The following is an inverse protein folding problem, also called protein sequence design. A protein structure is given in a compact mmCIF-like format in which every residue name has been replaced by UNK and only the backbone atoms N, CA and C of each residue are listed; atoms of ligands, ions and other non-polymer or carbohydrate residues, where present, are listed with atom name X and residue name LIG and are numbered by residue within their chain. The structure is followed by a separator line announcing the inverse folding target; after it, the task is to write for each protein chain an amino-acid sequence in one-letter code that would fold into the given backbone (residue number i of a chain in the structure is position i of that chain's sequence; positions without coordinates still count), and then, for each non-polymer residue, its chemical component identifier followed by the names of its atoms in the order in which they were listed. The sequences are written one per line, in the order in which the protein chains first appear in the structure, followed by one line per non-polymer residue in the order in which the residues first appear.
data_IF_541555545364
#
_entry.id   IF_541555545364
#
_cell.length_a   1.000
_cell.length_b   1.000
_cell.length_c   1.000
_cell.angle_alpha   90.00
_cell.angle_beta   90.00
_cell.angle_gamma   90.00
#
_symmetry.space_group_name_H-M   'P 1'
#
loop_
_entity.id
_entity.type
_entity.pdbx_description
1 polymer ?
#
# COMPACT_ATOMS: atom_id res chain seq x y z
N UNK A 1 -52.64 35.93 37.24
CA UNK A 1 -51.97 34.84 36.53
C UNK A 1 -51.92 34.59 35.45
N UNK A 2 -51.22 34.99 34.22
CA UNK A 2 -51.03 33.97 33.08
C UNK A 2 -49.67 33.46 33.22
N UNK A 3 -49.71 32.07 32.89
CA UNK A 3 -48.28 31.69 32.69
C UNK A 3 -48.18 31.78 31.65
N UNK A 4 -46.72 32.35 30.85
CA UNK A 4 -46.52 32.22 29.94
C UNK A 4 -45.81 30.64 29.38
N UNK A 5 -46.03 30.32 28.75
CA UNK A 5 -46.01 28.76 27.93
C UNK A 5 -44.09 29.45 27.10
N UNK A 6 -43.13 28.93 27.48
CA UNK A 6 -41.88 29.34 27.03
C UNK A 6 -41.96 28.26 26.16
N UNK A 7 -41.70 28.12 24.62
CA UNK A 7 -41.70 27.22 23.46
C UNK A 7 -40.11 27.45 23.24
N UNK A 8 -39.20 26.60 23.79
CA UNK A 8 -38.05 26.43 23.50
C UNK A 8 -37.58 25.35 22.38
N UNK A 9 -37.41 26.36 21.01
CA UNK A 9 -36.90 26.39 19.95
C UNK A 9 -35.71 25.12 19.85
N UNK A 10 -35.75 24.07 19.79
CA UNK A 10 -34.23 23.06 19.75
C UNK A 10 -34.01 23.23 18.48
N UNK A 11 -32.96 23.83 18.49
CA UNK A 11 -32.43 23.98 17.30
C UNK A 11 -31.29 23.18 16.67
N UNK A 12 -31.66 22.11 16.09
CA UNK A 12 -30.67 20.91 15.76
C UNK A 12 -30.06 21.55 14.71
N UNK A 13 -28.41 21.54 14.98
CA UNK A 13 -27.56 21.89 14.15
C UNK A 13 -27.45 20.47 13.59
N UNK A 14 -28.04 20.18 12.83
CA UNK A 14 -27.72 18.99 11.71
C UNK A 14 -26.29 19.18 11.32
N UNK A 15 -24.99 18.47 12.19
CA UNK A 15 -24.06 18.23 11.68
C UNK A 15 -24.32 17.42 10.18
N UNK A 16 -23.82 17.57 9.36
CA UNK A 16 -23.45 17.36 8.32
C UNK A 16 -22.20 16.37 8.48
N UNK A 17 -21.96 15.32 9.07
CA UNK A 17 -20.98 14.04 8.52
C UNK A 17 -20.35 14.38 7.08
N UNK A 18 -19.74 15.14 6.86
CA UNK A 18 -18.92 14.74 5.49
C UNK A 18 -18.94 13.51 5.20
N UNK A 19 -19.76 12.60 4.58
CA UNK A 19 -19.87 11.31 3.77
C UNK A 19 -18.71 11.34 3.25
N UNK A 20 -17.47 10.30 3.10
CA UNK A 20 -16.20 9.92 2.34
C UNK A 20 -17.08 9.70 0.69
N UNK A 21 -16.29 10.40 -0.60
CA UNK A 21 -16.81 10.11 -1.90
C UNK A 21 -16.60 8.36 -1.81
N UNK A 22 -15.96 7.83 -1.50
CA UNK A 22 -15.38 6.54 -1.89
C UNK A 22 -16.65 5.78 -0.79
N UNK A 23 -17.22 5.76 0.38
CA UNK A 23 -18.62 5.29 1.22
C UNK A 23 -19.70 5.22 0.52
N UNK A 24 -20.21 6.57 -0.34
CA UNK A 24 -21.13 6.66 -1.20
C UNK A 24 -21.16 5.52 -2.41
N UNK A 25 -19.77 5.60 -3.13
CA UNK A 25 -19.61 4.83 -4.19
C UNK A 25 -19.93 3.67 -4.12
N UNK A 26 -18.73 3.13 -3.09
CA UNK A 26 -19.14 1.39 -2.52
C UNK A 26 -20.31 0.85 -1.97
N UNK A 27 -21.43 1.89 -1.18
CA UNK A 27 -22.73 1.53 -1.12
C UNK A 27 -23.31 1.87 -1.90
N UNK A 28 -23.40 2.56 -3.30
CA UNK A 28 -23.96 2.27 -4.39
C UNK A 28 -23.87 1.54 -5.54
N UNK A 29 -22.54 0.55 -5.27
CA UNK A 29 -21.88 -0.03 -6.01
C UNK A 29 -23.22 -1.13 -6.29
N UNK A 30 -24.04 -1.45 -7.94
CA UNK A 30 -24.63 -2.43 -8.36
C UNK A 30 -23.82 -3.79 -8.51
N UNK A 31 -24.36 -4.34 -9.40
CA UNK A 31 -23.89 -5.70 -9.54
C UNK A 31 -22.61 -5.70 -10.46
N UNK A 32 -21.26 -6.44 -10.31
CA UNK A 32 -20.17 -6.57 -11.42
C UNK A 32 -20.54 -6.72 -13.21
N UNK A 33 -20.22 -5.59 -13.77
CA UNK A 33 -20.39 -5.52 -15.16
C UNK A 33 -18.83 -6.01 -15.60
N UNK A 34 -18.08 -6.90 -16.21
CA UNK A 34 -17.24 -7.70 -16.81
C UNK A 34 -17.54 -8.16 -18.04
N UNK A 35 -16.42 -8.48 -18.87
CA UNK A 35 -16.63 -9.09 -20.34
C UNK A 35 -15.09 -10.23 -20.17
N UNK A 36 -15.52 -11.46 -20.52
CA UNK A 36 -14.26 -12.56 -20.20
C UNK A 36 -12.96 -12.05 -21.83
N UNK A 37 -12.36 -11.81 -21.79
CA UNK A 37 -11.23 -11.48 -23.39
C UNK A 37 -10.61 -12.35 -23.31
N UNK A 38 -9.91 -13.05 -22.59
CA UNK A 38 -8.48 -14.10 -22.88
C UNK A 38 -9.28 -15.57 -21.74
N UNK A 39 -9.42 -16.17 -22.03
CA UNK A 39 -9.40 -17.49 -21.20
C UNK A 39 -8.14 -19.03 -21.71
N UNK A 40 -7.05 -19.03 -21.10
CA UNK A 40 -5.92 -19.80 -21.87
C UNK A 40 -5.74 -20.68 -20.17
N UNK A 41 -5.01 -21.71 -20.82
CA UNK A 41 -3.67 -22.80 -20.13
C UNK A 41 -2.76 -22.73 -20.21
N UNK A 42 -2.08 -22.62 -19.55
CA UNK A 42 -0.35 -23.10 -19.59
C UNK A 42 -0.07 -24.29 -19.52
N UNK A 43 0.89 -24.50 -20.47
CA UNK A 43 1.80 -26.01 -20.28
C UNK A 43 2.25 -27.16 -18.86
N UNK A 44 2.10 -26.10 -18.04
CA UNK A 44 2.38 -27.06 -16.59
C UNK A 44 0.90 -26.27 -15.70
N UNK A 45 -0.23 -26.21 -16.85
CA UNK A 45 -1.51 -26.07 -15.40
C UNK A 45 -2.43 -25.26 -15.22
N UNK A 46 -1.57 -24.28 -14.97
CA UNK A 46 -2.20 -22.62 -14.66
C UNK A 46 -3.33 -22.67 -15.78
N UNK A 47 -4.49 -22.22 -15.27
CA UNK A 47 -5.81 -21.19 -15.77
C UNK A 47 -5.36 -19.89 -16.20
N UNK A 48 -5.47 -19.34 -16.77
CA UNK A 48 -5.45 -17.59 -16.73
C UNK A 48 -6.77 -17.14 -17.63
N UNK A 49 -7.73 -16.24 -17.26
CA UNK A 49 -8.22 -15.60 -17.83
C UNK A 49 -7.84 -14.05 -17.67
N UNK A 50 -8.66 -13.03 -19.11
CA UNK A 50 -8.48 -11.48 -18.64
C UNK A 50 -9.81 -11.05 -19.24
N UNK A 51 -9.84 -10.40 -17.64
CA UNK A 51 -11.42 -9.80 -17.87
C UNK A 51 -11.54 -8.51 -18.17
N UNK A 52 -12.60 -7.35 -18.72
CA UNK A 52 -12.43 -6.43 -18.82
C UNK A 52 -13.39 -5.77 -17.87
N UNK A 53 -13.43 -5.05 -16.80
CA UNK A 53 -14.21 -4.94 -15.56
C UNK A 53 -14.33 -3.52 -15.71
N UNK A 54 -15.74 -3.24 -15.62
CA UNK A 54 -16.15 -1.53 -15.77
C UNK A 54 -16.38 -1.32 -14.64
N UNK A 55 -15.57 -0.04 -14.34
CA UNK A 55 -15.67 0.95 -13.53
C UNK A 55 -16.88 1.99 -13.24
N UNK A 56 -16.58 3.45 -12.96
CA UNK A 56 -17.44 4.47 -13.03
C UNK A 56 -17.12 5.27 -14.48
N UNK A 57 -17.96 6.15 -14.75
CA UNK A 57 -18.17 7.45 -15.44
C UNK A 57 -17.20 8.39 -14.84
N UNK A 58 -15.91 8.80 -15.05
CA UNK A 58 -15.40 10.25 -14.03
C UNK A 58 -14.62 11.11 -15.48
N UNK A 59 -15.09 12.48 -14.96
CA UNK A 59 -14.80 13.17 -15.70
C UNK A 59 -14.84 13.30 -17.49
N UNK A 60 -16.13 12.78 -17.63
CA UNK A 60 -16.33 12.21 -18.60
C UNK A 60 -16.07 11.14 -19.65
N UNK A 61 -14.98 10.50 -18.81
CA UNK A 61 -14.48 9.01 -19.26
C UNK A 61 -14.94 8.00 -18.70
N UNK A 62 -15.43 6.66 -19.26
CA UNK A 62 -15.78 5.97 -18.86
C UNK A 62 -14.66 4.99 -18.43
N UNK A 63 -13.99 4.81 -17.22
CA UNK A 63 -13.20 4.01 -16.36
C UNK A 63 -13.52 2.42 -16.67
N UNK A 64 -12.77 1.56 -17.34
CA UNK A 64 -12.57 0.23 -17.11
C UNK A 64 -11.39 -0.60 -17.10
N UNK A 65 -11.10 -1.42 -16.16
CA UNK A 65 -9.87 -2.12 -15.93
C UNK A 65 -9.33 -3.35 -16.59
N UNK A 66 -8.45 -3.49 -16.73
CA UNK A 66 -8.11 -4.82 -17.62
C UNK A 66 -7.90 -6.15 -16.13
N UNK A 67 -8.10 -7.07 -16.11
CA UNK A 67 -8.18 -7.97 -14.66
C UNK A 67 -7.59 -9.11 -15.24
N UNK A 68 -6.61 -9.71 -14.35
CA UNK A 68 -5.77 -11.37 -14.90
C UNK A 68 -6.64 -11.74 -13.63
N UNK A 69 -6.84 -13.12 -13.88
CA UNK A 69 -7.11 -14.19 -12.73
C UNK A 69 -6.11 -15.05 -13.34
N UNK A 70 -5.30 -15.85 -12.33
CA UNK A 70 -4.64 -17.16 -12.54
C UNK A 70 -4.58 -17.71 -11.30
N UNK A 71 -5.20 -19.03 -11.71
CA UNK A 71 -5.31 -19.90 -11.23
C UNK A 71 -4.22 -21.01 -11.21
N UNK A 72 -3.04 -21.24 -9.71
CA UNK A 72 -2.35 -21.77 -10.08
C UNK A 72 -3.14 -23.81 -10.02
N UNK A 73 -1.96 -24.52 -10.01
CA UNK A 73 -2.49 -26.10 -10.06
C UNK A 73 -2.19 -26.77 -8.81
N UNK A 74 -1.61 -25.94 -7.92
CA UNK A 74 -0.96 -26.36 -6.31
C UNK A 74 -2.10 -25.40 -5.37
N UNK A 75 -3.79 -24.89 -5.26
CA UNK A 75 -4.43 -24.53 -4.78
C UNK A 75 -4.46 -25.22 -3.70
N UNK A 76 -4.42 -24.57 -3.02
CA UNK A 76 -4.67 -25.15 -1.47
C UNK A 76 -5.65 -23.73 -0.60
N UNK A 77 -5.61 -22.83 -1.10
CA UNK A 77 -7.04 -21.60 -0.49
C UNK A 77 -7.51 -21.50 -1.21
N UNK A 78 -8.73 -21.62 -1.55
CA UNK A 78 -10.00 -21.05 -2.46
C UNK A 78 -11.42 -20.59 -1.76
N UNK A 79 -10.58 -19.67 -0.18
CA UNK A 79 -11.84 -19.10 0.17
C UNK A 79 -10.94 -17.12 0.61
N UNK A 80 -10.27 -17.57 -0.14
CA UNK A 80 -9.34 -16.01 -0.52
C UNK A 80 -8.51 -16.00 -1.74
N UNK A 81 -8.28 -14.46 -1.96
CA UNK A 81 -7.39 -14.86 -3.55
C UNK A 81 -6.16 -13.52 -2.55
N UNK A 82 -5.21 -13.88 -3.41
CA UNK A 82 -4.05 -11.85 -3.61
C UNK A 82 -4.33 -11.18 -4.38
N UNK A 83 -4.46 -10.10 -4.35
CA UNK A 83 -4.62 -8.91 -5.44
C UNK A 83 -4.23 -8.08 -5.99
N UNK A 84 -2.93 -8.32 -6.94
CA UNK A 84 -1.99 -6.87 -7.31
C UNK A 84 -2.75 -6.29 -8.06
N UNK A 85 -2.42 -4.75 -7.93
CA UNK A 85 -2.53 -3.75 -8.25
C UNK A 85 -1.34 -3.01 -8.98
N UNK A 86 -1.36 -3.31 -10.56
CA UNK A 86 -0.37 -2.73 -10.90
C UNK A 86 -1.03 -1.86 -11.93
N UNK A 87 -0.15 -1.21 -12.81
CA UNK A 87 -0.26 -0.27 -13.83
C UNK A 87 -0.55 -0.65 -14.78
N UNK A 88 -0.53 0.47 -15.85
CA UNK A 88 -1.08 0.05 -17.86
C UNK A 88 -0.83 1.68 -17.99
N UNK A 89 -1.39 1.93 -19.09
CA UNK A 89 -1.78 2.59 -20.07
C UNK A 89 -2.85 2.69 -21.27
N UNK A 90 -4.38 3.05 -21.35
CA UNK A 90 -5.35 2.82 -22.07
C UNK A 90 -5.10 3.47 -23.47
N UNK A 91 -4.87 2.22 -24.31
CA UNK A 91 -4.83 2.17 -25.83
C UNK A 91 -5.89 1.88 -26.17
N UNK A 92 -5.74 2.16 -27.29
CA UNK A 92 -7.07 1.67 -28.45
C UNK A 92 -7.45 0.21 -28.20
N UNK A 93 -8.65 -0.12 -28.07
CA UNK A 93 -8.76 -1.24 -27.59
C UNK A 93 -9.15 -2.08 -28.49
N UNK A 94 -8.24 -3.33 -28.57
CA UNK A 94 -7.92 -4.57 -29.17
C UNK A 94 -7.78 -5.21 -29.06
N UNK A 95 -7.31 -6.97 -29.93
CA UNK A 95 -6.81 -8.01 -29.49
C UNK A 95 -5.28 -7.66 -28.85
N UNK A 96 -4.55 -7.07 -29.16
CA UNK A 96 -3.40 -7.01 -29.08
C UNK A 96 -3.40 -5.99 -27.89
N UNK A 97 -4.01 -5.18 -27.32
CA UNK A 97 -4.05 -4.67 -25.85
C UNK A 97 -3.98 -5.81 -24.86
N UNK A 98 -5.18 -6.50 -25.02
CA UNK A 98 -5.13 -7.57 -23.85
C UNK A 98 -4.58 -8.78 -24.26
N UNK A 99 -4.03 -9.13 -25.38
CA UNK A 99 -2.36 -9.88 -25.43
C UNK A 99 -1.57 -9.36 -24.56
N UNK A 100 -1.27 -7.85 -24.67
CA UNK A 100 -0.10 -7.30 -24.37
C UNK A 100 -0.33 -7.25 -22.65
N UNK A 101 -1.65 -7.61 -22.16
CA UNK A 101 -1.47 -7.43 -20.81
C UNK A 101 -1.63 -8.71 -19.91
N UNK A 102 -2.37 -9.52 -21.19
CA UNK A 102 -1.65 -11.65 -20.67
C UNK A 102 -0.12 -11.57 -20.51
N UNK A 103 0.99 -11.09 -21.15
CA UNK A 103 2.22 -11.48 -21.10
C UNK A 103 2.44 -10.37 -19.66
N UNK A 104 2.16 -9.47 -19.40
CA UNK A 104 2.33 -8.90 -18.18
C UNK A 104 1.91 -9.56 -16.77
N UNK A 105 0.93 -10.72 -17.10
CA UNK A 105 0.02 -11.32 -16.12
C UNK A 105 1.38 -12.72 -15.87
N UNK A 106 1.68 -13.27 -17.06
CA UNK A 106 2.21 -14.50 -17.56
C UNK A 106 3.58 -14.37 -16.22
N UNK A 107 4.24 -12.85 -16.07
CA UNK A 107 5.31 -12.84 -15.16
C UNK A 107 4.77 -13.38 -14.15
N UNK A 108 3.48 -13.19 -13.31
CA UNK A 108 3.25 -13.86 -11.86
C UNK A 108 2.82 -15.03 -11.60
N UNK A 109 3.25 -16.18 -12.92
CA UNK A 109 2.81 -17.33 -12.64
C UNK A 109 3.74 -17.78 -11.25
N UNK A 110 5.03 -17.77 -11.62
CA UNK A 110 5.80 -18.02 -9.80
C UNK A 110 5.45 -17.90 -9.38
N UNK A 111 4.94 -16.21 -9.31
CA UNK A 111 4.46 -15.60 -7.71
C UNK A 111 3.02 -16.37 -6.99
N UNK A 112 2.06 -16.94 -8.10
CA UNK A 112 0.73 -17.51 -7.94
C UNK A 112 1.08 -18.69 -7.36
N UNK A 113 1.57 -19.15 -7.64
CA UNK A 113 2.04 -20.76 -7.26
C UNK A 113 2.51 -20.09 -5.65
N UNK A 114 3.38 -19.45 -5.36
CA UNK A 114 4.21 -19.15 -3.90
C UNK A 114 2.79 -18.93 -3.15
N UNK A 115 1.51 -18.43 -3.48
CA UNK A 115 0.76 -17.95 -2.78
C UNK A 115 -0.31 -19.13 -2.86
N UNK A 116 -0.50 -19.94 -3.00
CA UNK A 116 -0.80 -21.35 -3.28
C UNK A 116 -2.73 -21.37 -3.71
N UNK A 117 -3.25 -19.81 -4.01
CA UNK A 117 -4.15 -18.96 -4.12
C UNK A 117 -5.03 -18.59 -5.27
N UNK A 118 -6.02 -18.24 -5.82
CA UNK A 118 -6.54 -17.55 -6.90
C UNK A 118 -5.51 -15.80 -6.69
N UNK A 119 -5.16 -15.97 -7.79
CA UNK A 119 -4.11 -14.63 -7.57
C UNK A 119 -4.51 -13.50 -8.82
N UNK A 120 -5.02 -12.20 -8.53
CA UNK A 120 -5.64 -11.49 -9.33
C UNK A 120 -4.53 -10.21 -9.88
N UNK A 121 -4.43 -9.91 -10.91
CA UNK A 121 -3.55 -8.77 -11.23
C UNK A 121 -4.98 -7.21 -11.63
N UNK A 122 -4.80 -6.14 -11.09
CA UNK A 122 -5.57 -5.52 -11.74
C UNK A 122 -4.60 -4.41 -12.44
N UNK A 123 -5.02 -4.32 -13.76
CA UNK A 123 -4.17 -2.92 -14.09
C UNK A 123 -4.53 -2.18 -14.52
N UNK A 124 -4.06 -0.89 -14.82
CA UNK A 124 -4.74 0.39 -15.55
C UNK A 124 -5.27 1.21 -14.27
N UNK A 125 -4.31 0.77 -13.06
CA UNK A 125 -4.59 2.14 -11.86
C UNK A 125 -3.53 2.69 -12.10
N UNK A 126 -3.73 4.31 -12.22
CA UNK A 126 -4.90 4.88 -12.40
C UNK A 126 -5.25 4.50 -14.46
N UNK A 127 -6.10 4.67 -14.81
CA UNK A 127 -7.23 5.31 -16.17
C UNK A 127 -6.60 5.66 -17.14
N UNK A 128 -4.95 6.09 -17.34
CA UNK A 128 -4.51 6.49 -17.96
C UNK A 128 -3.86 6.54 -19.34
N UNK A 129 -3.73 7.57 -20.29
CA UNK A 129 -3.34 9.29 -19.95
C UNK A 129 -4.61 9.61 -19.62
N UNK A 130 -5.04 10.49 -19.09
CA UNK A 130 -6.41 11.79 -18.66
C UNK A 130 -5.52 13.33 -18.84
N UNK A 131 -6.39 13.99 -19.49
CA UNK A 131 -5.83 15.35 -19.95
C UNK A 131 -4.63 15.64 -20.57
N UNK A 132 -3.48 14.41 -21.22
CA UNK A 132 -2.39 14.28 -21.71
C UNK A 132 -1.95 13.69 -20.50
N UNK A 133 -1.66 13.66 -19.43
CA UNK A 133 -1.17 13.80 -18.22
C UNK A 133 -0.88 11.83 -17.96
N UNK A 134 0.02 11.35 -17.24
CA UNK A 134 -0.07 10.16 -16.32
C UNK A 134 0.44 10.07 -15.10
N UNK A 135 0.50 8.92 -14.18
CA UNK A 135 1.13 9.08 -13.16
C UNK A 135 0.67 9.87 -11.81
N UNK A 136 2.55 10.62 -11.29
CA UNK A 136 2.43 11.95 -10.18
C UNK A 136 1.72 13.13 -10.81
N UNK A 137 2.16 13.45 -11.93
CA UNK A 137 1.54 14.81 -12.95
C UNK A 137 -0.51 14.07 -13.22
N UNK A 138 -0.87 13.28 -12.87
CA UNK A 138 -2.06 12.80 -13.38
C UNK A 138 -2.43 13.34 -11.90
N UNK A 139 -2.38 12.83 -10.58
CA UNK A 139 -2.63 13.12 -9.23
C UNK A 139 -2.61 14.39 -9.05
N UNK A 140 -1.41 15.11 -9.03
CA UNK A 140 -0.85 16.59 -8.73
C UNK A 140 -2.09 17.35 -9.67
N UNK A 141 -2.25 16.98 -11.03
CA UNK A 141 -3.15 18.06 -11.59
C UNK A 141 -4.66 17.64 -10.66
N UNK A 142 -5.41 16.59 -10.41
CA UNK A 142 -6.61 16.45 -9.99
C UNK A 142 -7.12 17.40 -8.43
N UNK A 143 -5.65 17.03 -7.51
CA UNK A 143 -5.36 18.15 -6.52
C UNK A 143 -5.43 19.95 -6.45
N UNK A 144 -4.47 20.08 -7.65
CA UNK A 144 -4.70 21.38 -8.22
C UNK A 144 -6.51 21.85 -8.16
N UNK A 145 -6.87 21.18 -9.38
CA UNK A 145 -8.47 20.83 -9.54
C UNK A 145 -9.40 21.41 -8.14
N UNK A 146 -8.92 20.37 -7.79
CA UNK A 146 -9.79 20.53 -6.23
C UNK A 146 -10.12 21.59 -5.32
N UNK A 147 -8.17 21.94 -5.65
CA UNK A 147 -7.83 23.24 -4.73
C UNK A 147 -8.50 24.57 -5.30
N UNK A 148 -9.10 24.62 -6.58
CA UNK A 148 -9.45 25.40 -7.26
C UNK A 148 -11.04 25.54 -7.04
N UNK A 149 -11.24 24.36 -7.70
CA UNK A 149 -13.16 23.90 -7.12
C UNK A 149 -13.58 22.38 -6.40
N UNK A 150 -13.61 22.90 -5.27
CA UNK A 150 -14.11 21.49 -4.64
C UNK A 150 -15.09 20.56 -5.15
N UNK A 151 -14.62 19.40 -5.51
CA UNK A 151 -15.52 18.13 -5.83
C UNK A 151 -14.59 17.12 -5.18
N UNK A 152 -15.59 16.41 -4.30
CA UNK A 152 -14.65 15.43 -3.52
C UNK A 152 -14.14 13.88 -4.39
N UNK A 153 -15.25 14.04 -5.51
CA UNK A 153 -14.72 12.66 -6.56
C UNK A 153 -13.85 13.20 -7.03
N UNK A 154 -13.20 14.10 -7.49
CA UNK A 154 -12.63 14.63 -8.57
C UNK A 154 -11.01 14.18 -7.79
N UNK A 155 -10.56 14.11 -6.74
CA UNK A 155 -8.76 13.97 -6.59
C UNK A 155 -8.91 11.99 -7.02
N UNK A 156 -8.12 12.15 -8.24
CA UNK A 156 -7.48 10.66 -9.24
C UNK A 156 -8.10 9.61 -7.88
N UNK A 157 -7.53 9.28 -6.66
CA UNK A 157 -6.90 8.67 -5.66
C UNK A 157 -8.83 7.24 -5.81
N UNK A 158 -10.02 8.41 -5.77
CA UNK A 158 -11.47 7.78 -5.51
C UNK A 158 -11.99 7.04 -6.90
N UNK A 159 -11.77 7.41 -7.89
CA UNK A 159 -12.01 6.93 -9.00
C UNK A 159 -10.93 5.63 -9.21
N UNK A 160 -9.41 5.52 -8.87
CA UNK A 160 -8.51 4.71 -8.77
C UNK A 160 -9.15 3.49 -7.63
N UNK A 161 -9.12 4.09 -6.49
CA UNK A 161 -9.76 3.10 -5.47
C UNK A 161 -11.04 2.21 -6.01
N UNK A 162 -12.09 3.01 -6.32
CA UNK A 162 -13.65 2.51 -6.77
C UNK A 162 -12.97 1.31 -7.62
N UNK A 163 -11.92 1.79 -8.77
CA UNK A 163 -11.69 0.87 -10.31
C UNK A 163 -11.37 -0.53 -9.61
N UNK A 164 -10.60 -0.41 -8.64
CA UNK A 164 -9.98 -1.79 -7.69
C UNK A 164 -11.10 -2.29 -7.15
N UNK A 165 -11.75 -2.09 -6.57
CA UNK A 165 -12.82 -2.02 -5.81
C UNK A 165 -14.12 -3.15 -6.95
N UNK A 166 -14.24 -2.35 -7.84
CA UNK A 166 -15.15 -2.89 -8.94
C UNK A 166 -14.29 -4.23 -9.85
N UNK A 167 -13.05 -3.43 -9.78
CA UNK A 167 -12.38 -5.28 -10.16
C UNK A 167 -12.24 -6.68 -8.94
N UNK A 168 -12.61 -6.16 -7.56
CA UNK A 168 -12.69 -7.00 -6.91
C UNK A 168 -13.84 -7.82 -7.20
N UNK A 169 -14.85 -7.14 -7.24
CA UNK A 169 -16.34 -7.39 -7.55
C UNK A 169 -16.46 -8.41 -8.77
N UNK A 170 -15.90 -7.88 -9.79
CA UNK A 170 -15.81 -8.59 -10.95
C UNK A 170 -15.04 -10.10 -10.66
N UNK A 171 -13.95 -9.96 -9.98
CA UNK A 171 -13.12 -11.25 -9.70
C UNK A 171 -13.81 -12.49 -8.89
N UNK A 172 -14.76 -11.79 -8.07
CA UNK A 172 -15.31 -12.57 -7.05
C UNK A 172 -15.93 -13.26 -7.80
N UNK A 173 -17.23 -12.68 -8.67
CA UNK A 173 -18.39 -13.16 -9.36
C UNK A 173 -17.90 -14.29 -10.27
N UNK A 174 -16.78 -13.56 -11.25
CA UNK A 174 -16.17 -14.69 -11.55
C UNK A 174 -16.07 -16.32 -11.56
N UNK A 175 -15.13 -15.31 -10.25
CA UNK A 175 -14.30 -17.20 -9.57
C UNK A 175 -15.36 -18.07 -8.71
N UNK A 176 -16.40 -17.25 -8.69
CA UNK A 176 -18.19 -18.03 -8.17
C UNK A 176 -18.65 -18.80 -8.97
N UNK A 177 -18.36 -18.30 -10.20
CA UNK A 177 -19.18 -19.52 -11.83
C UNK A 177 -17.89 -20.54 -11.81
N UNK A 178 -16.68 -20.50 -11.27
CA UNK A 178 -15.85 -21.68 -11.09
C UNK A 178 -16.04 -22.90 -10.06
N UNK A 179 -16.33 -22.49 -9.14
CA UNK A 179 -16.81 -23.05 -7.72
C UNK A 179 -15.50 -22.55 -6.95
N UNK A 180 -15.12 -21.31 -6.85
CA UNK A 180 -14.38 -20.78 -5.87
C UNK A 180 -15.25 -19.77 -5.11
N UNK A 181 -15.65 -20.21 -3.64
CA UNK A 181 -15.98 -18.97 -2.75
C UNK A 181 -15.67 -17.96 -2.51
N UNK A 182 -14.71 -16.99 -2.99
CA UNK A 182 -13.54 -15.93 -2.77
C UNK A 182 -14.45 -14.92 -1.28
N UNK A 183 -14.00 -15.33 0.08
CA UNK A 183 -14.62 -14.44 1.17
C UNK A 183 -13.82 -13.28 1.41
N UNK A 184 -12.65 -13.07 0.72
CA UNK A 184 -11.79 -12.04 0.90
C UNK A 184 -10.56 -11.85 0.00
N UNK A 185 -9.90 -10.89 -0.15
CA UNK A 185 -8.72 -10.39 -0.85
C UNK A 185 -7.34 -9.85 0.00
N UNK A 186 -6.16 -10.34 -0.02
CA UNK A 186 -4.59 -9.30 0.69
C UNK A 186 -4.83 -8.65 -0.45
N UNK A 187 -4.52 -7.49 -0.84
CA UNK A 187 -4.39 -6.32 -1.65
C UNK A 187 -3.47 -5.86 -1.58
N UNK A 188 -2.43 -5.80 -2.62
CA UNK A 188 -1.07 -5.05 -3.16
C UNK A 188 -0.53 -4.26 -3.51
N UNK A 189 -0.24 -3.21 -3.95
CA UNK A 189 0.67 -2.54 -4.93
C UNK A 189 1.81 -1.65 -4.40
N UNK A 190 2.48 -1.01 -5.65
CA UNK A 190 3.60 -0.27 -5.54
C UNK A 190 3.24 0.65 -5.86
N UNK A 191 3.97 2.21 -4.78
CA UNK A 191 3.66 3.36 -5.07
C UNK A 191 2.83 3.82 -5.16
N UNK A 192 1.99 4.64 -6.10
CA UNK A 192 1.04 5.39 -6.26
C UNK A 192 -1.00 4.25 -5.74
N UNK A 193 -0.20 3.00 -6.18
CA UNK A 193 -0.64 1.59 -6.27
C UNK A 193 -1.04 0.94 -4.44
N UNK A 194 0.32 1.45 -3.99
CA UNK A 194 0.21 1.17 -2.68
C UNK A 194 -0.66 2.32 -1.98
N UNK A 195 -0.61 3.86 -2.29
CA UNK A 195 -1.79 4.65 -1.72
C UNK A 195 -3.40 4.41 -2.20
N UNK A 196 -3.31 3.38 -3.04
CA UNK A 196 -4.76 2.37 -3.31
C UNK A 196 -4.54 1.48 -2.97
N UNK A 197 -3.90 0.86 -2.02
CA UNK A 197 -4.13 -0.17 -1.01
C UNK A 197 -4.42 0.12 -0.19
N UNK A 198 -3.92 1.01 0.27
CA UNK A 198 -4.32 1.69 1.51
C UNK A 198 -5.77 1.85 1.77
N UNK A 199 -6.37 2.50 0.94
CA UNK A 199 -7.37 3.15 0.38
C UNK A 199 -8.51 2.38 0.26
N UNK A 200 -8.05 1.22 -0.69
CA UNK A 200 -8.74 -0.20 -0.44
C UNK A 200 -9.28 -1.09 0.84
N UNK A 201 -8.28 -1.25 1.42
CA UNK A 201 -8.32 -1.57 3.23
C UNK A 201 -9.02 -0.81 3.84
N UNK A 202 -9.40 0.53 3.72
CA UNK A 202 -10.79 1.30 4.45
C UNK A 202 -11.79 1.15 3.79
N UNK A 203 -11.92 1.22 2.60
CA UNK A 203 -13.25 1.22 1.68
C UNK A 203 -14.00 0.01 1.39
N UNK A 204 -13.44 -1.17 1.49
CA UNK A 204 -14.01 -2.77 1.19
C UNK A 204 -13.87 -3.67 2.47
N UNK A 205 -14.66 -4.32 2.80
CA UNK A 205 -14.79 -4.96 4.10
C UNK A 205 -14.11 -6.21 3.24
N UNK A 206 -14.23 -6.32 2.35
CA UNK A 206 -13.53 -7.72 1.62
C UNK A 206 -12.24 -7.93 1.80
N UNK A 207 -11.17 -6.73 2.06
CA UNK A 207 -10.04 -6.54 2.29
C UNK A 207 -9.69 -6.81 3.77
N UNK A 208 -9.02 -8.45 3.73
CA UNK A 208 -9.19 -8.62 4.94
C UNK A 208 -7.18 -8.20 5.68
N UNK A 209 -6.09 -7.66 5.07
CA UNK A 209 -5.05 -7.48 4.58
C UNK A 209 -4.78 -6.90 3.72
N UNK A 210 -3.26 -6.18 4.13
CA UNK A 210 -2.75 -5.30 2.84
C UNK A 210 -1.36 -5.07 3.14
N UNK A 211 -0.69 -5.52 2.11
CA UNK A 211 0.78 -4.75 1.25
C UNK A 211 1.00 -3.90 0.52
N UNK A 212 1.15 -2.72 1.53
CA UNK A 212 1.55 -1.60 0.76
C UNK A 212 2.89 -1.40 0.30
N UNK A 213 3.50 -1.35 -1.21
CA UNK A 213 4.95 -1.42 -1.28
C UNK A 213 5.59 -0.28 -1.60
N UNK A 214 6.46 0.52 -1.23
CA UNK A 214 6.96 1.87 -1.32
C UNK A 214 6.01 2.67 -1.77
N UNK A 215 5.08 2.84 -0.44
CA UNK A 215 4.50 4.16 -0.38
C UNK A 215 4.57 4.30 1.15
N UNK A 216 5.79 5.26 1.69
CA UNK A 216 5.97 5.41 2.69
C UNK A 216 5.47 7.00 3.09
N UNK A 217 4.02 7.38 2.42
CA UNK A 217 4.33 8.54 2.71
C UNK A 217 2.21 9.32 3.37
N UNK A 218 2.05 8.60 4.58
CA UNK A 218 1.28 8.54 5.66
C UNK A 218 1.33 9.40 6.44
N UNK A 219 0.23 10.36 7.08
CA UNK A 219 0.39 11.67 7.76
C UNK A 219 0.98 13.21 7.03
N UNK A 220 0.51 12.86 5.23
CA UNK A 220 1.57 13.80 4.37
C UNK A 220 1.77 15.12 4.96
N UNK A 221 1.08 15.73 5.49
CA UNK A 221 1.41 17.15 6.48
C UNK A 221 2.88 16.59 6.70
N UNK A 222 3.14 16.05 8.08
CA UNK A 222 4.04 15.78 8.83
C UNK A 222 5.26 15.14 7.92
N UNK A 223 5.02 14.43 6.99
CA UNK A 223 6.04 13.83 5.69
C UNK A 223 6.71 15.23 5.35
N UNK A 224 5.92 15.78 4.53
CA UNK A 224 6.75 17.22 3.84
C UNK A 224 7.65 18.11 4.87
N UNK A 225 6.85 17.93 6.14
CA UNK A 225 7.57 18.98 6.98
C UNK A 225 9.06 18.47 7.03
N UNK A 226 8.82 17.06 7.87
CA UNK A 226 10.02 16.10 7.88
C UNK A 226 10.82 16.46 7.18
N UNK A 227 10.58 15.84 6.35
CA UNK A 227 11.50 15.49 4.75
C UNK A 227 12.38 17.25 4.56
N UNK A 228 11.86 18.31 4.82
CA UNK A 228 11.95 19.93 4.44
C UNK A 228 13.39 19.97 5.94
N UNK A 229 13.28 19.59 7.12
CA UNK A 229 13.80 19.61 8.03
C UNK A 229 15.17 18.71 7.68
N UNK A 230 15.03 17.89 7.26
CA UNK A 230 16.34 16.63 7.10
C UNK A 230 16.43 16.31 6.12
N UNK A 231 16.46 17.10 4.72
CA UNK A 231 16.86 17.15 3.70
C UNK A 231 17.29 18.70 3.38
N UNK A 232 16.68 20.10 3.86
CA UNK A 232 16.72 21.13 3.63
C UNK A 232 15.97 21.27 2.41
N UNK A 233 15.18 20.47 1.47
CA UNK A 233 14.80 20.73 0.66
C UNK A 233 13.52 19.49 -0.10
N UNK A 234 12.83 19.88 -0.60
CA UNK A 234 12.20 18.58 -0.80
C UNK A 234 12.88 17.66 -2.04
N UNK A 235 12.15 16.43 -2.21
CA UNK A 235 12.92 15.42 -3.09
C UNK A 235 12.50 15.50 -4.34
N UNK A 236 13.37 15.34 -5.66
CA UNK A 236 13.07 15.71 -6.88
C UNK A 236 11.44 14.54 -7.08
N UNK A 237 11.42 13.71 -6.84
CA UNK A 237 10.40 12.78 -7.00
C UNK A 237 8.84 13.52 -7.02
N UNK A 238 8.83 14.63 -6.31
CA UNK A 238 7.78 15.13 -5.86
C UNK A 238 7.14 16.56 -6.77
N UNK A 239 8.48 16.47 -8.04
CA UNK A 239 8.41 17.76 -8.80
C UNK A 239 7.44 18.03 -9.32
N UNK A 240 6.39 17.22 -9.68
CA UNK A 240 5.27 17.24 -10.10
C UNK A 240 4.25 18.23 -9.38
N UNK A 241 4.20 17.90 -8.32
CA UNK A 241 3.11 18.38 -6.55
C UNK A 241 3.83 19.89 -7.03
N UNK A 242 5.17 19.82 -6.39
CA UNK A 242 5.88 21.44 -6.29
C UNK A 242 5.77 22.32 -7.81
N UNK A 243 5.85 22.18 -8.82
CA UNK A 243 5.36 22.81 -9.56
C UNK A 243 4.04 23.68 -9.97
N UNK A 244 3.54 22.80 -8.77
CA UNK A 244 1.74 23.41 -9.06
C UNK A 244 1.19 23.72 -7.58
N UNK A 245 2.39 23.71 -6.97
CA UNK A 245 2.22 24.84 -6.09
C UNK A 245 1.35 24.05 -4.79
N UNK A 246 0.99 22.64 -4.79
CA UNK A 246 0.46 21.93 -3.93
C UNK A 246 1.07 21.69 -2.48
N UNK A 247 2.53 21.73 -2.39
CA UNK A 247 2.95 21.42 -0.88
C UNK A 247 2.78 22.51 -0.21
N UNK A 248 3.01 23.89 -0.54
CA UNK A 248 2.59 24.85 0.47
C UNK A 248 0.99 24.71 0.85
N UNK A 249 -0.10 24.79 -0.43
CA UNK A 249 -1.26 24.49 0.12
C UNK A 249 -1.89 23.38 1.05
N UNK A 250 -1.30 22.80 0.68
CA UNK A 250 -1.37 21.57 2.01
C UNK A 250 -1.86 22.11 3.24
N UNK A 251 -1.28 23.25 4.20
CA UNK A 251 -1.70 23.40 5.61
C UNK A 251 -3.07 24.58 5.33
N UNK A 252 -3.32 24.69 4.00
CA UNK A 252 -4.55 25.59 4.36
C UNK A 252 -5.88 24.81 4.62
N UNK A 253 -7.03 25.64 4.80
CA UNK A 253 -8.61 24.53 4.85
C UNK A 253 -8.44 23.80 4.17
N UNK A 254 -8.61 24.05 2.29
CA UNK A 254 -9.02 22.93 1.26
C UNK A 254 -7.63 22.08 1.09
N UNK A 255 -6.93 22.42 1.38
CA UNK A 255 -5.73 21.31 1.79
C UNK A 255 -5.99 20.85 2.67
N UNK A 256 -6.19 20.61 3.70
CA UNK A 256 -7.26 19.74 5.07
C UNK A 256 -8.33 19.04 4.33
N UNK A 257 -8.91 19.97 3.82
CA UNK A 257 -10.16 19.16 3.33
C UNK A 257 -9.58 17.73 2.24
N UNK A 258 -8.87 18.34 1.57
CA UNK A 258 -8.12 17.27 0.40
C UNK A 258 -7.49 16.12 1.54
N UNK A 259 -6.78 16.11 1.94
CA UNK A 259 -6.46 15.33 2.79
C UNK A 259 -6.73 14.31 3.94
N UNK A 260 -8.37 14.85 3.95
CA UNK A 260 -9.36 14.02 4.94
C UNK A 260 -9.96 12.89 3.33
N UNK A 261 -9.62 13.15 2.26
CA UNK A 261 -9.76 12.37 1.09
C UNK A 261 -8.78 11.31 0.59
N UNK A 262 -7.70 11.81 0.55
CA UNK A 262 -6.56 11.64 -0.21
C UNK A 262 -5.92 10.86 0.98
N UNK A 263 -5.26 11.37 1.95
CA UNK A 263 -4.49 10.85 2.81
C UNK A 263 -5.08 9.23 3.62
N UNK A 264 -4.72 8.21 3.35
CA UNK A 264 -5.05 7.06 4.54
C UNK A 264 -5.09 7.46 6.16
N UNK A 265 -3.74 8.85 6.84
CA UNK A 265 -3.51 8.59 8.00
C UNK A 265 -4.70 9.14 8.40
N UNK A 266 -5.48 10.27 7.85
CA UNK A 266 -6.40 10.83 8.35
C UNK A 266 -7.89 10.10 8.55
N UNK A 267 -8.03 8.92 7.83
CA UNK A 267 -8.81 7.56 8.10
C UNK A 267 -8.23 6.76 9.23
N UNK A 268 -7.29 6.78 9.47
CA UNK A 268 -6.45 5.69 10.35
C UNK A 268 -7.12 4.72 11.23
N UNK A 269 -8.56 4.81 11.67
CA UNK A 269 -8.92 4.40 12.77
C UNK A 269 -9.81 3.18 12.03
N UNK A 270 -9.52 3.38 10.83
CA UNK A 270 -10.35 2.23 9.72
C UNK A 270 -9.54 1.60 9.38
N UNK A 271 -8.02 1.35 9.37
CA UNK A 271 -7.02 0.67 9.37
C UNK A 271 -6.49 -0.47 10.27
N UNK A 272 -7.49 -1.00 11.00
CA UNK A 272 -7.34 -1.98 11.68
C UNK A 272 -7.20 -3.59 11.38
N UNK A 273 -6.85 -3.80 10.12
CA UNK A 273 -7.08 -4.36 9.58
C UNK A 273 -5.31 -4.96 9.78
N UNK A 274 -4.80 -6.28 9.78
CA UNK A 274 -3.22 -6.54 9.44
C UNK A 274 -2.38 -6.01 8.20
N UNK A 275 -1.09 -5.43 8.35
CA UNK A 275 -0.74 -4.91 7.54
C UNK A 275 0.88 -5.38 7.18
N UNK A 276 1.63 -5.43 6.17
CA UNK A 276 3.19 -5.39 6.01
C UNK A 276 3.61 -4.65 4.82
N UNK A 277 4.40 -3.23 5.51
CA UNK A 277 5.11 -2.49 4.73
C UNK A 277 6.30 -2.87 4.22
N UNK A 278 5.98 -2.91 2.89
CA UNK A 278 7.90 -3.39 2.45
C UNK A 278 8.16 -1.90 1.47
N UNK A 279 9.28 -1.41 1.59
CA UNK A 279 9.90 -0.34 1.46
C UNK A 279 11.09 -0.67 1.43
N UNK A 280 12.11 0.28 0.50
CA UNK A 280 13.20 0.38 0.06
C UNK A 280 14.42 1.35 1.03
N UNK A 281 15.30 0.88 1.63
CA UNK A 281 16.33 1.69 2.33
C UNK A 281 17.19 2.66 1.78
N UNK A 282 16.83 2.56 0.42
CA UNK A 282 17.72 3.66 -0.45
C UNK A 282 16.48 4.67 -1.17
N UNK A 283 15.17 4.32 -0.85
CA UNK A 283 13.97 5.13 -1.75
C UNK A 283 14.44 6.52 -1.76
N UNK A 284 14.37 7.10 -3.14
CA UNK A 284 14.18 8.79 -3.61
C UNK A 284 13.26 9.35 -2.83
N UNK A 285 12.23 8.77 -2.50
CA UNK A 285 10.75 9.70 -2.58
C UNK A 285 10.56 10.21 -1.21
N UNK A 286 11.06 9.51 0.18
CA UNK A 286 10.61 10.40 1.60
C UNK A 286 12.15 9.57 2.29
N UNK A 287 11.85 10.22 3.45
CA UNK A 287 12.99 10.03 4.44
C UNK A 287 13.42 8.77 4.50
N UNK A 288 14.30 8.20 5.26
CA UNK A 288 14.51 7.15 5.44
C UNK A 288 13.93 6.35 7.10
N UNK A 289 13.56 7.26 8.01
CA UNK A 289 12.48 6.95 9.10
C UNK A 289 11.07 7.51 8.77
N UNK A 290 11.13 7.62 7.34
CA UNK A 290 9.30 8.18 6.94
C UNK A 290 8.37 7.10 7.89
N UNK A 291 8.79 5.71 7.84
CA UNK A 291 7.69 5.02 8.58
C UNK A 291 7.28 5.06 9.68
N UNK A 292 8.53 5.98 11.06
CA UNK A 292 8.71 6.51 12.15
C UNK A 292 7.06 7.25 12.74
N UNK A 293 6.72 8.17 11.91
CA UNK A 293 5.99 9.21 11.59
C UNK A 293 4.77 8.98 11.91
N UNK A 294 3.84 7.71 11.59
CA UNK A 294 2.65 7.01 11.30
C UNK A 294 2.55 5.89 11.64
N UNK A 295 3.37 4.52 11.64
CA UNK A 295 3.02 3.03 12.20
C UNK A 295 2.37 2.87 13.21
N UNK A 296 3.10 3.72 14.44
CA UNK A 296 2.74 3.48 15.86
C UNK A 296 1.54 4.13 16.16
N UNK A 297 0.98 4.62 15.24
CA UNK A 297 -0.82 5.08 15.41
C UNK A 297 -1.57 4.70 14.54
N UNK A 298 -1.40 3.17 13.60
CA UNK A 298 -2.27 2.55 13.14
C UNK A 298 -2.57 1.59 13.64
N UNK A 299 -3.84 1.48 13.80
CA UNK A 299 -4.68 0.27 14.43
C UNK A 299 -4.55 -1.38 14.02
N UNK A 300 -4.15 -2.25 14.70
CA UNK A 300 -4.09 -3.44 14.20
C UNK A 300 -2.76 -3.82 14.63
N UNK A 301 -2.39 -5.11 13.69
CA UNK A 301 -0.91 -5.46 13.74
C UNK A 301 -0.18 -4.78 12.40
N UNK A 302 0.62 -4.31 12.12
CA UNK A 302 1.43 -4.00 11.77
C UNK A 302 3.22 -3.81 11.47
N UNK A 303 3.20 -4.71 10.25
CA UNK A 303 4.75 -5.50 10.07
C UNK A 303 5.50 -4.45 9.48
N UNK A 304 6.70 -4.39 9.14
CA UNK A 304 7.91 -3.84 8.04
C UNK A 304 8.70 -4.24 7.87
N UNK A 305 8.75 -4.36 6.62
CA UNK A 305 9.96 -5.47 6.10
C UNK A 305 10.55 -4.27 4.85
N UNK A 306 12.36 -3.56 5.59
CA UNK A 306 13.27 -3.22 4.56
C UNK A 306 13.35 -4.18 3.81
N UNK A 307 13.77 -3.59 2.69
CA UNK A 307 14.29 -4.51 1.64
C UNK A 307 16.07 -3.45 1.48
N UNK A 308 17.39 -3.89 1.84
CA UNK A 308 18.39 -3.03 1.71
C UNK A 308 18.80 -2.85 0.90
N UNK A 309 19.80 -1.99 0.25
CA UNK A 309 19.96 -1.55 -1.08
C UNK A 309 19.31 -1.17 -1.96
N UNK A 310 17.80 -1.69 -1.79
CA UNK A 310 16.77 -1.31 -2.97
C UNK A 310 15.94 0.40 -2.84
N UNK A 311 15.98 0.84 -4.28
CA UNK A 311 15.34 1.74 -4.47
C UNK A 311 13.82 1.37 -4.71
N UNK A 312 13.44 2.87 -5.10
CA UNK A 312 11.55 2.80 -5.14
C UNK A 312 11.69 1.25 -6.00
N UNK A 313 12.16 0.47 -7.24
CA UNK A 313 11.99 -0.07 -7.90
C UNK A 313 11.98 -1.59 -7.34
N UNK A 314 12.43 -1.76 -5.75
CA UNK A 314 11.93 -2.99 -5.19
C UNK A 314 13.07 -4.46 -5.96
N UNK A 315 14.32 -4.40 -5.95
CA UNK A 315 14.93 -5.27 -7.24
C UNK A 315 14.96 -6.69 -6.17
N UNK A 316 14.60 -6.77 -4.93
CA UNK A 316 14.57 -8.29 -4.15
C UNK A 316 13.50 -9.11 -3.66
N UNK A 317 13.04 -9.37 -5.16
CA UNK A 317 11.58 -9.16 -5.33
C UNK A 317 11.08 -11.05 -4.90
N UNK A 318 11.93 -12.07 -4.74
CA UNK A 318 12.14 -13.14 -4.14
C UNK A 318 11.83 -13.39 -2.37
N UNK A 319 12.80 -12.34 -2.00
CA UNK A 319 12.82 -12.09 -0.64
C UNK A 319 10.91 -11.52 -0.42
N UNK A 320 11.04 -10.41 -1.19
CA UNK A 320 9.57 -9.75 -0.66
C UNK A 320 8.58 -10.75 -1.03
N UNK A 321 8.22 -11.69 -2.29
CA UNK A 321 7.62 -12.34 -2.81
C UNK A 321 7.48 -13.68 -1.34
N UNK A 322 8.69 -14.09 -0.95
CA UNK A 322 8.50 -15.62 0.28
C UNK A 322 7.77 -14.93 1.17
N UNK A 323 8.45 -13.51 2.04
CA UNK A 323 7.39 -13.12 2.68
C UNK A 323 6.18 -12.59 3.27
N UNK A 324 5.50 -11.86 2.07
CA UNK A 324 4.04 -11.39 1.41
C UNK A 324 3.46 -13.18 1.84
N UNK A 325 3.98 -14.18 1.10
CA UNK A 325 3.35 -15.43 0.57
C UNK A 325 3.10 -15.86 2.35
N UNK A 326 4.14 -16.03 2.84
CA UNK A 326 3.68 -16.22 3.85
C UNK A 326 2.74 -15.95 4.98
N UNK A 327 3.08 -14.40 5.14
CA UNK A 327 2.34 -13.43 5.71
C UNK A 327 0.56 -13.82 5.37
N UNK A 328 0.49 -14.19 4.16
CA UNK A 328 -1.06 -14.09 3.23
C UNK A 328 -1.49 -15.98 3.94
N UNK A 329 -0.60 -16.56 4.37
CA UNK A 329 -0.93 -18.55 4.32
C UNK A 329 -0.73 -17.95 6.18
N UNK A 330 0.00 -17.35 6.90
CA UNK A 330 -0.52 -17.10 7.95
C UNK A 330 -1.52 -16.81 8.87
N UNK A 331 -2.21 -15.79 8.09
CA UNK A 331 -3.12 -15.52 8.31
C UNK A 331 -4.57 -16.40 8.36
N UNK A 332 -5.45 -16.20 9.90
CA UNK A 332 -5.43 -14.77 10.58
C UNK A 332 -4.51 -15.08 11.84
N UNK A 333 -3.81 -16.54 11.73
CA UNK A 333 -2.77 -16.32 12.87
C UNK A 333 -1.68 -16.09 12.80
N UNK A 334 -1.38 -14.47 12.89
CA UNK A 334 -0.11 -13.45 12.41
C UNK A 334 0.76 -13.90 13.84
N UNK A 335 2.30 -14.21 13.76
CA UNK A 335 3.01 -13.89 14.58
C UNK A 335 3.26 -12.56 15.61
N UNK A 336 3.98 -12.99 16.20
CA UNK A 336 4.20 -11.40 17.62
C UNK A 336 5.44 -11.30 17.73
N UNK A 337 5.74 -10.30 17.00
CA UNK A 337 7.65 -9.59 17.46
C UNK A 337 7.62 -8.10 17.89
N UNK A 338 8.15 -8.12 19.26
CA UNK A 338 7.87 -7.12 19.69
C UNK A 338 9.41 -6.44 19.74
N UNK A 339 10.05 -5.29 19.40
CA UNK A 339 11.32 -4.85 19.19
C UNK A 339 11.52 -3.78 20.01
N UNK A 340 12.62 -3.29 21.13
CA UNK A 340 12.59 -2.63 22.05
C UNK A 340 13.61 -2.00 21.66
N UNK A 341 14.02 -0.12 22.03
CA UNK A 341 14.86 0.52 21.86
C UNK A 341 15.41 1.00 23.15
N UNK A 342 16.48 1.09 23.77
CA UNK A 342 17.30 1.65 24.54
C UNK A 342 18.72 1.97 24.26
N UNK A 343 19.12 2.91 24.86
CA UNK A 343 20.11 3.40 24.73
C UNK A 343 21.24 3.10 23.64
N UNK A 344 20.46 3.73 22.11
CA UNK A 344 21.16 3.15 20.85
C UNK A 344 21.09 1.90 20.33
N UNK A 345 20.43 0.96 21.20
CA UNK A 345 20.28 -0.74 20.66
C UNK A 345 18.93 -0.63 20.79
N UNK A 346 19.04 -1.89 19.54
CA UNK A 346 17.43 -2.38 19.07
C UNK A 346 17.53 -3.83 19.74
N UNK A 347 16.09 -4.14 20.18
CA UNK A 347 16.58 -5.30 20.43
C UNK A 347 14.94 -6.37 20.91
N UNK A 348 15.22 -7.54 20.48
CA UNK A 348 13.88 -8.58 20.14
C UNK A 348 13.81 -9.32 21.09
N UNK A 349 12.69 -9.97 21.99
CA UNK A 349 12.42 -10.78 22.51
C UNK A 349 12.77 -12.15 21.46
N UNK A 350 13.21 -13.23 22.45
CA UNK A 350 14.04 -14.68 21.47
C UNK A 350 12.22 -15.25 21.50
N UNK A 351 12.17 -15.43 20.45
CA UNK A 351 10.88 -16.99 20.95
C UNK A 351 11.63 -18.02 19.49
N UNK A 352 10.97 -19.35 19.77
CA UNK A 352 11.16 -20.48 19.26
C UNK A 352 11.08 -20.05 17.39
N UNK A 353 10.11 -19.39 17.13
CA UNK A 353 9.81 -19.32 15.45
C UNK A 353 10.97 -18.12 14.73
N UNK A 354 11.92 -17.32 15.73
CA UNK A 354 12.77 -16.48 15.36
C UNK A 354 14.01 -17.23 15.01
N UNK A 355 14.82 -17.94 13.83
CA UNK A 355 15.42 -17.99 13.69
C UNK A 355 16.79 -17.68 12.64
N UNK A 356 16.84 -16.75 12.87
CA UNK A 356 17.79 -15.42 12.39
C UNK A 356 17.38 -14.35 12.95
N UNK A 357 18.26 -13.40 13.09
CA UNK A 357 18.32 -12.31 13.28
C UNK A 357 19.60 -11.40 12.99
N UNK A 358 19.85 -9.96 12.25
CA UNK A 358 21.08 -9.42 12.16
C UNK A 358 20.26 -8.17 12.29
N UNK A 359 21.55 -7.11 12.85
CA UNK A 359 21.38 -5.52 12.17
C UNK A 359 21.58 -5.25 11.27
N UNK A 360 20.93 -4.42 10.56
CA UNK A 360 21.07 -3.83 9.04
C UNK A 360 21.74 -2.00 9.26
N UNK A 361 22.76 -1.63 9.39
CA UNK A 361 23.18 -0.53 9.25
C UNK A 361 23.92 0.23 8.23
N UNK A 362 23.83 1.68 8.04
CA UNK A 362 24.99 2.48 6.89
C UNK A 362 25.17 3.71 7.73
N UNK A 363 26.22 4.36 7.27
CA UNK A 363 27.11 5.54 7.95
C UNK A 363 27.43 6.40 6.44
N UNK A 364 26.51 7.70 6.82
CA UNK A 364 27.01 8.54 5.82
C UNK A 364 27.55 10.24 6.47
N UNK A 365 28.02 11.17 5.27
CA UNK A 365 28.41 12.27 5.97
C UNK A 365 27.20 13.18 6.07
N UNK A 366 26.11 13.00 5.52
CA UNK A 366 25.05 13.54 5.81
C UNK A 366 23.86 13.11 6.44
N UNK A 367 22.41 13.18 6.48
CA UNK A 367 21.29 12.84 6.77
C UNK A 367 20.79 12.00 5.61
N UNK A 368 21.30 12.16 4.29
CA UNK A 368 20.52 11.86 3.50
C UNK A 368 21.62 10.57 2.90
N UNK A 369 21.03 9.31 3.51
CA UNK A 369 21.74 7.73 2.99
C UNK A 369 21.04 7.59 1.55
N UNK A 370 20.50 7.37 0.77
CA UNK A 370 19.69 7.52 -0.50
C UNK A 370 21.03 6.62 -1.69
N UNK A 371 22.07 7.28 -1.18
CA UNK A 371 23.16 7.21 -1.92
C UNK A 371 24.47 5.77 -1.15
N UNK A 372 23.35 5.67 0.53
CA UNK A 372 24.84 4.74 1.18
C UNK A 372 24.50 3.17 0.55
N UNK A 373 25.71 2.30 1.11
CA UNK A 373 25.32 1.33 0.79
C UNK A 373 25.11 0.32 2.59
N UNK A 374 23.67 -0.30 2.78
CA UNK A 374 23.28 -1.07 3.74
C UNK A 374 24.11 -2.47 3.84
N UNK A 375 24.69 -2.12 5.05
CA UNK A 375 25.89 -3.33 5.55
C UNK A 375 24.95 -4.48 6.63
N UNK A 376 25.15 -5.30 6.88
CA UNK A 376 24.55 -6.17 7.97
C UNK A 376 25.86 -6.81 9.03
N UNK A 377 25.19 -6.88 10.66
CA UNK A 377 26.07 -7.14 11.20
C UNK A 377 25.69 -8.16 12.13
N UNK A 378 25.96 -9.79 12.91
CA UNK A 378 25.32 -10.39 13.86
C UNK A 378 24.99 -9.33 15.19
N UNK A 379 24.22 -9.85 15.36
CA UNK A 379 23.09 -9.63 17.01
C UNK A 379 24.43 -10.45 17.89
N UNK A 380 23.98 -9.30 19.11
CA UNK A 380 24.79 -9.94 20.49
C UNK A 380 23.56 -10.76 21.52
N UNK A 381 23.59 -12.42 21.29
CA UNK A 381 22.50 -12.90 22.22
C UNK A 381 22.93 -12.72 23.70
N UNK A 382 21.52 -12.40 24.81
CA UNK A 382 21.56 -12.57 25.63
C UNK A 382 20.60 -13.46 26.20
N UNK A 383 20.33 -13.54 27.68
CA UNK A 383 19.51 -15.08 27.42
C UNK A 383 18.01 -14.49 27.18
N UNK A 384 17.27 -13.85 27.37
CA UNK A 384 15.83 -13.46 26.48
C UNK A 384 15.73 -12.70 25.18
N UNK A 385 16.85 -12.09 24.97
CA UNK A 385 16.71 -10.84 23.97
C UNK A 385 18.21 -11.61 22.80
N UNK A 386 16.76 -11.06 21.79
CA UNK A 386 19.04 -10.65 20.20
C UNK A 386 19.02 -9.20 20.18
N UNK A 387 20.05 -8.92 20.59
CA UNK A 387 20.58 -7.31 20.40
C UNK A 387 21.23 -6.82 19.49
N UNK A 388 20.56 -6.17 18.68
CA UNK A 388 21.49 -5.26 17.71
C UNK A 388 22.04 -4.39 18.26
N UNK A 389 23.29 -4.02 18.56
CA UNK A 389 24.18 -2.73 18.54
C UNK A 389 25.44 -2.64 17.53
N UNK A 390 24.89 -1.03 17.06
CA UNK A 390 25.37 -0.36 15.76
C UNK A 390 27.07 -0.47 15.32
N UNK A 391 27.64 -0.41 15.08
CA UNK A 391 29.19 0.07 15.17
C UNK A 391 29.22 1.24 15.61
N UNK A 392 30.25 1.23 16.30
CA UNK A 392 30.69 3.12 16.43
C UNK A 392 30.61 3.87 14.93
N UNK A 393 30.02 4.97 15.46
CA UNK A 393 30.19 5.98 14.30
C UNK A 393 31.02 7.20 14.55
N UNK A 394 31.89 7.41 13.41
CA UNK A 394 33.02 8.83 13.17
C UNK A 394 32.29 9.96 13.31
N UNK A 395 33.34 11.02 14.33
CA UNK A 395 33.28 12.45 14.42
C UNK A 395 32.46 12.65 12.88
N UNK A 396 31.24 13.36 12.99
CA UNK A 396 30.86 14.08 11.84
C UNK A 396 30.62 13.42 11.08
N UNK A 397 30.26 12.32 11.43
CA UNK A 397 29.32 11.25 9.84
C UNK A 397 27.93 11.17 10.83
N UNK A 398 26.86 10.81 10.24
CA UNK A 398 25.47 10.09 10.69
C UNK A 398 25.89 8.54 10.41
N UNK A 399 24.70 7.80 11.13
CA UNK A 399 24.45 6.32 11.01
C UNK A 399 23.03 6.36 11.22
N UNK A 400 22.60 5.02 10.85
CA UNK A 400 21.14 4.46 10.24
C UNK A 400 21.33 3.24 10.71
N UNK A 401 20.16 2.63 11.35
CA UNK A 401 20.18 0.82 11.81
C UNK A 401 19.11 0.68 12.03
N UNK A 402 18.47 -0.81 11.49
CA UNK A 402 17.48 -1.63 12.03
C UNK A 402 17.89 -2.78 12.20
N UNK A 403 17.02 -3.50 12.77
CA UNK A 403 16.89 -4.97 13.27
C UNK A 403 16.55 -5.52 11.95
N UNK A 404 16.13 -6.83 11.72
CA UNK A 404 15.30 -7.73 10.82
C UNK A 404 15.68 -8.93 11.81
N UNK A 405 14.54 -9.56 11.62
CA UNK A 405 14.50 -11.31 11.97
C UNK A 405 14.11 -11.97 10.88
N UNK A 406 14.04 -13.48 11.13
CA UNK A 406 13.53 -14.06 10.60
C UNK A 406 13.04 -14.87 10.92
N UNK A 407 11.35 -15.38 10.86
CA UNK A 407 10.83 -15.90 11.30
C UNK A 407 10.51 -17.14 10.71
N UNK A 408 10.22 -18.58 11.15
CA UNK A 408 9.73 -19.32 10.46
C UNK A 408 8.81 -20.11 11.07
N UNK A 409 7.73 -20.50 10.60
CA UNK A 409 6.46 -20.67 11.37
C UNK A 409 5.89 -21.93 10.52
N UNK A 410 5.68 -23.06 11.24
CA UNK A 410 4.92 -24.27 10.28
C UNK A 410 5.82 -24.55 8.51
N UNK A 411 7.38 -24.71 8.58
CA UNK A 411 7.67 -24.08 7.42
C UNK A 411 7.77 -22.53 6.23
N UNK A 412 6.81 -21.98 6.73
CA UNK A 412 6.63 -20.53 6.41
C UNK A 412 8.01 -19.87 6.67
N UNK A 413 8.42 -19.01 5.72
CA UNK A 413 9.41 -18.05 6.37
C UNK A 413 9.27 -16.53 5.72
N UNK A 414 9.26 -15.67 7.19
CA UNK A 414 8.81 -13.90 6.68
C UNK A 414 9.70 -13.42 8.03
N UNK A 415 10.27 -12.04 6.93
CA UNK A 415 11.14 -10.81 7.76
C UNK A 415 10.34 -10.42 7.95
N UNK A 416 10.81 -9.75 9.37
CA UNK A 416 10.07 -8.64 10.12
C UNK A 416 11.33 -7.84 10.14
N UNK A 417 10.85 -6.30 9.98
CA UNK A 417 12.06 -4.86 10.80
C UNK A 417 12.02 -4.22 11.81
N UNK A 418 12.83 -4.19 12.78
CA UNK A 418 12.17 -2.72 14.00
C UNK A 418 11.99 -2.00 12.61
N UNK A 419 11.61 -0.48 13.26
CA UNK A 419 11.70 1.04 12.96
C UNK A 419 13.09 1.30 12.43
N UNK A 420 13.60 1.78 11.61
CA UNK A 420 15.06 2.70 11.48
C UNK A 420 14.90 3.30 12.37
N UNK A 421 16.33 3.83 13.36
CA UNK A 421 16.66 4.58 14.03
C UNK A 421 18.05 5.28 13.17
N UNK A 422 17.72 6.78 13.09
CA UNK A 422 19.07 7.79 12.79
C UNK A 422 19.45 8.40 13.72
N UNK A 423 20.82 8.86 13.41
CA UNK A 423 21.93 9.42 14.48
C UNK A 423 22.58 10.23 14.14
#
# INVERSE_FOLDING_TARGET
MRKAASLMILIFTTIIFAVHPLDVLTRERGAPIYETKISTTTQEGEEIYVLKSYGMKWQEVQWFHRVGIILPPNLRYRDRAFLLITGGSRREENEAYYRAFLEDVLEYLWVARMFESPFVVVGDVPNQPIFGLREDALIAETFRMYLEKPDPFLPLLVPMTYGVIRAMDAAQDFLEKKNFEIKGFMVSGASKRGWTTYLAGIFDPRVFAIVPMVYDNLNIEVQLLHQKEYYGTYSEKLKDYQERGLLDLIESKRGKDLLEIVDPYAMRLRLSLPKILVLGTNDEYWTLDSANLYVDDLPGETFLFYSPNDRHNLKNVKEIVETISSFFKLYPRLPEVRFFYEDGKISVEKSPEIVDAELRFTISKSKDFRETVWLRKNVEEKEDLLVGVPPGKPAGFHQAYFLRVTLEIKGLRMKVCSKIVVE
#
